data_IF_117724948692
#
_entry.id   IF_117724948692
#
_cell.length_a   1.000
_cell.length_b   1.000
_cell.length_c   1.000
_cell.angle_alpha   90.00
_cell.angle_beta   90.00
_cell.angle_gamma   90.00
#
_symmetry.space_group_name_H-M   'P 1'
#
loop_
_entity.id
_entity.type
_entity.pdbx_description
1 polymer ?
#
# COMPACT_ATOMS: atom_id res chain seq x y z
N UNK A 1 5.98 -6.95 -4.74
CA UNK A 1 5.39 -6.30 -3.06
C UNK A 1 5.18 -5.18 -3.38
N UNK A 2 3.68 -4.98 -2.68
CA UNK A 2 2.40 -4.05 -2.80
C UNK A 2 3.19 -3.03 -1.91
N UNK A 3 3.04 -1.46 -2.43
CA UNK A 3 3.51 -0.42 -1.70
C UNK A 3 2.60 0.54 -0.90
N UNK A 4 2.59 0.17 0.20
CA UNK A 4 1.21 1.29 0.79
C UNK A 4 1.56 3.05 0.98
N UNK A 5 0.71 3.60 0.98
CA UNK A 5 0.80 5.45 1.03
C UNK A 5 1.89 5.76 1.61
N UNK A 6 2.33 5.19 2.73
CA UNK A 6 3.73 5.23 3.82
C UNK A 6 5.13 5.13 2.65
N UNK A 7 4.81 4.16 2.38
CA UNK A 7 5.76 3.57 1.07
C UNK A 7 6.15 4.59 0.25
N UNK A 8 5.07 4.66 -0.07
CA UNK A 8 5.09 5.63 -1.99
C UNK A 8 5.74 7.20 -0.81
N UNK A 9 5.22 7.20 -0.14
CA UNK A 9 5.84 8.86 0.38
C UNK A 9 6.85 8.35 0.80
N UNK A 10 7.64 7.76 1.36
CA UNK A 10 8.84 7.18 2.19
C UNK A 10 10.01 7.21 1.03
N UNK A 11 9.64 6.56 -0.11
CA UNK A 11 10.04 6.69 -1.57
C UNK A 11 10.56 8.03 -1.93
N UNK A 12 9.25 8.68 -2.46
CA UNK A 12 9.58 10.16 -2.66
C UNK A 12 10.56 10.90 -2.02
N UNK A 13 10.59 10.80 -0.71
CA UNK A 13 11.99 11.34 0.37
C UNK A 13 12.68 10.50 -0.01
N UNK A 14 13.10 9.37 -0.66
CA UNK A 14 14.46 8.93 -0.69
C UNK A 14 14.75 8.45 0.65
N UNK A 15 13.97 7.39 1.60
CA UNK A 15 14.38 6.66 2.74
C UNK A 15 15.31 5.76 2.33
N UNK A 16 16.08 5.84 2.62
CA UNK A 16 17.16 4.84 2.79
C UNK A 16 17.11 3.64 3.54
N UNK A 17 16.07 3.28 4.36
CA UNK A 17 15.55 2.32 4.73
C UNK A 17 14.94 1.17 4.01
N UNK A 18 13.93 2.26 3.64
CA UNK A 18 12.95 1.41 2.57
C UNK A 18 13.72 1.30 1.17
N UNK A 19 14.07 1.56 1.11
CA UNK A 19 15.71 1.55 0.02
C UNK A 19 16.12 0.00 -0.59
N UNK A 20 16.79 0.06 0.97
CA UNK A 20 17.38 -1.11 1.10
C UNK A 20 15.88 -2.37 1.48
N UNK A 21 14.83 -1.93 1.85
CA UNK A 21 13.79 -3.05 2.07
C UNK A 21 13.42 -3.81 0.62
N UNK A 22 13.58 -2.45 -0.36
CA UNK A 22 12.91 -3.05 -1.93
C UNK A 22 13.78 -4.07 -2.34
N UNK A 23 13.07 -4.83 -2.81
CA UNK A 23 13.91 -5.76 -3.96
C UNK A 23 13.58 -5.62 -5.20
N UNK A 24 14.72 -5.36 -5.70
CA UNK A 24 14.36 -4.69 -7.39
C UNK A 24 14.63 -5.79 -8.16
N UNK A 25 14.66 -6.91 -8.16
CA UNK A 25 14.44 -8.58 -8.45
C UNK A 25 12.99 -8.58 -8.73
N UNK A 26 12.32 -8.08 -7.51
CA UNK A 26 10.81 -8.42 -7.64
C UNK A 26 10.11 -7.55 -8.00
N UNK A 27 8.94 -7.48 -8.88
CA UNK A 27 7.46 -6.66 -9.23
C UNK A 27 7.39 -5.82 -8.04
N UNK A 28 6.84 -4.52 -8.49
CA UNK A 28 6.78 -3.47 -7.07
C UNK A 28 5.34 -3.75 -7.91
N UNK A 29 3.71 -3.50 -7.04
CA UNK A 29 2.51 -3.51 -6.70
C UNK A 29 2.23 -1.35 -6.28
N UNK A 30 1.58 -1.06 -6.49
CA UNK A 30 0.65 0.08 -6.35
C UNK A 30 -0.62 -0.06 -6.29
N UNK A 31 -1.21 -0.01 -4.65
CA UNK A 31 -2.89 -0.30 -4.60
C UNK A 31 -3.41 0.90 -5.38
N UNK A 32 -4.10 0.80 -6.16
CA UNK A 32 -5.08 2.31 -6.45
C UNK A 32 -5.50 2.67 -4.78
N UNK A 33 -5.92 2.07 -4.31
CA UNK A 33 -6.51 3.14 -2.98
C UNK A 33 -5.24 3.96 -2.68
N UNK A 34 -4.15 3.49 -2.38
CA UNK A 34 -2.77 4.32 -1.93
C UNK A 34 -2.47 5.63 -2.81
N UNK A 35 -2.54 5.32 -4.53
CA UNK A 35 -2.78 6.24 -5.15
C UNK A 35 -3.85 7.15 -5.20
N UNK A 36 -5.46 6.81 -4.84
CA UNK A 36 -6.06 7.96 -4.10
C UNK A 36 -5.68 8.93 -3.48
N UNK A 37 -5.02 8.17 -2.22
CA UNK A 37 -4.55 9.08 -1.31
C UNK A 37 -3.15 10.18 -1.16
N UNK A 38 -2.44 8.99 -2.46
CA UNK A 38 -1.12 9.75 -2.13
C UNK A 38 -1.62 11.13 -3.41
N UNK A 39 -2.05 10.74 -4.40
CA UNK A 39 -2.62 12.22 -5.50
C UNK A 39 -3.63 12.99 -4.44
N UNK A 40 -4.35 12.95 -3.13
CA UNK A 40 -5.14 14.01 -2.40
C UNK A 40 -4.44 14.82 -1.82
N UNK A 41 -2.99 14.18 -1.27
CA UNK A 41 -2.02 14.83 -0.87
C UNK A 41 -1.02 16.11 -1.61
N UNK A 42 -1.53 14.94 -2.85
CA UNK A 42 -0.38 16.08 -4.06
C UNK A 42 -1.04 17.45 -4.29
N UNK A 43 -2.50 17.42 -3.90
CA UNK A 43 -3.61 18.41 -4.13
C UNK A 43 -3.29 19.72 -3.23
N UNK A 44 -3.04 19.49 -2.36
CA UNK A 44 -2.44 20.48 -1.19
C UNK A 44 -1.22 20.53 -1.12
N UNK A 45 -0.32 19.90 -1.96
CA UNK A 45 1.66 19.92 -1.84
C UNK A 45 2.01 21.27 -2.53
N UNK A 46 2.62 21.78 -1.87
CA UNK A 46 3.47 23.13 -2.49
C UNK A 46 4.87 22.65 -3.78
N UNK A 47 5.28 21.12 -3.69
CA UNK A 47 5.80 20.81 -4.60
C UNK A 47 5.17 19.89 -4.97
N UNK A 48 3.55 20.36 -5.53
CA UNK A 48 3.08 19.68 -6.63
C UNK A 48 3.51 18.79 -8.20
N UNK A 49 4.16 19.64 -9.00
CA UNK A 49 4.74 19.70 -9.81
C UNK A 49 6.10 18.45 -9.80
N UNK A 50 6.60 18.80 -9.30
CA UNK A 50 7.80 17.74 -8.70
C UNK A 50 7.57 16.42 -8.45
N UNK A 51 6.09 15.99 -7.72
CA UNK A 51 5.89 14.90 -7.25
C UNK A 51 5.11 14.67 -7.92
N UNK A 52 4.27 14.57 -9.09
CA UNK A 52 3.48 14.43 -9.92
C UNK A 52 4.48 14.22 -10.99
N UNK A 53 5.13 14.42 -11.78
CA UNK A 53 6.17 13.83 -12.54
C UNK A 53 7.10 12.58 -12.00
N UNK A 54 7.24 12.65 -10.23
CA UNK A 54 8.07 11.81 -10.24
C UNK A 54 6.54 10.01 -9.83
N UNK A 55 5.55 10.61 -9.65
CA UNK A 55 4.37 9.64 -9.44
C UNK A 55 4.49 9.33 -10.48
N UNK A 56 4.53 10.11 -11.62
CA UNK A 56 4.03 8.84 -13.12
C UNK A 56 5.20 8.08 -13.38
N UNK A 57 6.42 8.72 -12.97
CA UNK A 57 7.74 7.43 -13.16
C UNK A 57 7.44 6.08 -12.57
N UNK A 58 6.74 6.42 -11.42
CA UNK A 58 6.74 5.35 -10.93
C UNK A 58 5.69 4.39 -11.32
N UNK A 59 4.53 4.78 -11.08
CA UNK A 59 3.49 4.45 -12.61
C UNK A 59 3.58 3.93 -13.65
N UNK A 60 4.65 3.99 -14.23
CA UNK A 60 5.39 3.18 -15.24
C UNK A 60 5.87 2.43 -14.66
N UNK A 61 6.95 2.38 -13.61
CA UNK A 61 7.99 1.29 -13.11
C UNK A 61 7.30 0.47 -12.31
N UNK A 62 5.86 0.92 -11.78
CA UNK A 62 4.97 -0.16 -11.33
C UNK A 62 3.45 -0.97 -12.04
N UNK A 63 3.29 -2.07 -11.12
CA UNK A 63 2.08 -2.58 -11.61
C UNK A 63 0.68 -2.08 -11.03
N UNK A 64 0.19 -1.09 -11.30
CA UNK A 64 -1.36 -0.93 -10.47
C UNK A 64 -2.37 -2.49 -10.28
N UNK A 65 -2.45 -2.39 -9.05
CA UNK A 65 -3.82 -3.30 -8.67
C UNK A 65 -4.84 -2.19 -8.15
N UNK A 66 -6.34 -2.39 -9.15
CA UNK A 66 -7.52 -2.18 -8.32
C UNK A 66 -8.13 -2.89 -7.68
N UNK A 67 -9.22 -2.06 -7.14
CA UNK A 67 -9.81 -3.21 -6.06
C UNK A 67 -11.16 -3.34 -7.14
N UNK A 68 -11.13 -4.82 -7.42
CA UNK A 68 -12.73 -5.25 -7.91
C UNK A 68 -13.18 -6.27 -6.66
N UNK A 69 -14.65 -7.18 -7.53
CA UNK A 69 -15.18 -7.83 -6.36
C UNK A 69 -14.56 -9.11 -6.00
N UNK A 70 -13.28 -9.74 -6.36
CA UNK A 70 -12.56 -10.57 -5.68
C UNK A 70 -11.46 -9.68 -4.40
N UNK A 71 -11.59 -8.49 -4.37
CA UNK A 71 -11.06 -7.68 -3.59
C UNK A 71 -11.21 -7.39 -2.61
N UNK A 72 -13.28 -7.47 -2.80
CA UNK A 72 -14.23 -7.15 -1.89
C UNK A 72 -14.76 -8.19 -0.78
N UNK A 73 -14.11 -9.57 -1.66
CA UNK A 73 -14.88 -10.60 -0.41
C UNK A 73 -13.75 -10.61 0.50
N UNK A 74 -12.19 -10.61 0.01
CA UNK A 74 -11.27 -10.28 0.70
C UNK A 74 -11.52 -9.72 2.20
N UNK A 75 -11.72 -7.78 1.65
CA UNK A 75 -11.61 -7.42 2.53
C UNK A 75 -12.77 -7.50 3.57
N UNK A 76 -13.91 -8.07 3.09
CA UNK A 76 -15.48 -8.38 3.97
C UNK A 76 -14.56 -9.82 5.01
N UNK A 77 -13.84 -10.39 4.87
CA UNK A 77 -13.40 -11.37 5.53
C UNK A 77 -12.41 -10.71 6.38
N UNK A 78 -11.53 -10.26 5.88
CA UNK A 78 -10.62 -9.27 7.00
C UNK A 78 -11.57 -8.34 7.94
N UNK A 79 -12.66 -7.62 7.79
CA UNK A 79 -12.97 -6.95 8.63
C UNK A 79 -13.94 -7.59 9.34
N UNK A 80 -14.50 -8.56 8.81
CA UNK A 80 -15.07 -9.38 10.12
C UNK A 80 -14.17 -10.12 11.16
N UNK A 81 -12.82 -10.32 11.19
CA UNK A 81 -11.68 -11.31 11.42
C UNK A 81 -11.04 -10.01 12.89
N UNK A 82 -11.40 -8.38 12.02
CA UNK A 82 -10.55 -7.61 13.15
C UNK A 82 -11.70 -7.14 14.11
N UNK A 83 -12.76 -7.24 13.44
CA UNK A 83 -14.08 -7.23 14.31
C UNK A 83 -13.98 -7.92 15.72
N UNK A 84 -13.73 -9.32 15.52
CA UNK A 84 -13.27 -10.84 16.47
C UNK A 84 -12.50 -10.20 17.67
N UNK A 85 -11.74 -8.94 17.90
CA UNK A 85 -10.82 -8.44 19.12
C UNK A 85 -9.44 -8.03 18.21
N UNK A 86 -9.24 -7.63 17.59
CA UNK A 86 -7.87 -7.05 16.57
C UNK A 86 -7.47 -5.31 16.53
N UNK A 87 -8.65 -4.52 17.40
CA UNK A 87 -8.20 -2.81 17.73
C UNK A 87 -8.86 -2.48 16.24
N UNK A 88 -9.02 -1.49 16.11
CA UNK A 88 -9.65 -0.41 14.68
C UNK A 88 -8.29 -0.38 13.92
N UNK A 89 -8.46 -0.86 13.04
CA UNK A 89 -7.62 -0.51 11.47
C UNK A 89 -8.29 0.19 10.39
N UNK A 90 -7.25 1.27 10.12
CA UNK A 90 -8.30 1.88 9.01
C UNK A 90 -8.45 1.49 8.39
N UNK A 91 -9.75 1.74 7.19
CA UNK A 91 -10.38 1.13 5.88
C UNK A 91 -9.49 1.11 4.94
N UNK A 92 -9.01 2.18 4.53
CA UNK A 92 -8.00 1.90 3.60
C UNK A 92 -6.99 1.01 3.76
N UNK A 93 -6.04 0.72 5.18
CA UNK A 93 -5.45 -0.39 5.27
C UNK A 93 -6.04 -1.82 4.92
N UNK A 94 -7.11 -1.89 5.18
CA UNK A 94 -7.99 -3.22 5.10
C UNK A 94 -8.30 -3.59 3.69
N UNK A 95 -8.26 -2.69 3.23
CA UNK A 95 -8.07 -2.52 1.47
C UNK A 95 -7.04 -2.81 0.78
N UNK A 96 -5.97 -1.94 1.32
CA UNK A 96 -4.58 -2.45 0.30
C UNK A 96 -4.25 -3.77 1.25
N UNK A 97 -4.43 -4.83 2.29
CA UNK A 97 -4.48 -5.76 3.10
C UNK A 97 -5.40 -7.18 1.76
N UNK A 98 -6.33 -6.79 1.60
CA UNK A 98 -7.26 -7.51 0.98
C UNK A 98 -6.53 -7.29 -0.34
N UNK A 99 -6.25 -6.61 -1.49
CA UNK A 99 -5.34 -6.64 -2.37
C UNK A 99 -3.98 -7.42 -2.45
N UNK A 100 -3.22 -7.37 -0.98
CA UNK A 100 -2.36 -8.34 -0.53
C UNK A 100 -2.65 -9.70 -0.46
N UNK A 101 -3.43 -10.11 -0.31
CA UNK A 101 -4.39 -11.08 -0.23
C UNK A 101 -4.83 -11.97 -1.46
N UNK A 102 -5.52 -10.96 -2.53
CA UNK A 102 -6.06 -11.80 -3.35
C UNK A 102 -5.17 -11.98 -4.83
N UNK A 103 -3.21 -11.26 -4.31
CA UNK A 103 -2.82 -11.58 -5.28
C UNK A 103 -1.11 -12.06 -4.68
N UNK A 104 -1.65 -12.61 -3.50
CA UNK A 104 -0.37 -13.15 -2.87
C UNK A 104 0.83 -12.63 -2.52
N UNK A 105 0.87 -11.49 -2.00
CA UNK A 105 2.16 -10.37 -2.18
C UNK A 105 2.20 -9.92 -0.95
N UNK A 106 3.09 -9.69 -0.75
CA UNK A 106 3.84 -9.32 0.90
C UNK A 106 3.36 -7.49 0.76
N UNK A 107 3.03 -6.83 2.10
CA UNK A 107 2.31 -5.44 1.98
C UNK A 107 3.76 -4.41 2.56
N UNK A 108 4.45 -3.56 1.70
CA UNK A 108 5.50 -2.82 2.13
C UNK A 108 5.23 -1.75 3.36
N UNK A 109 4.92 -1.96 4.34
CA UNK A 109 4.63 -1.01 5.55
C UNK A 109 5.08 -0.69 6.89
N UNK A 110 5.38 0.55 7.05
CA UNK A 110 5.85 0.86 8.41
C UNK A 110 4.73 1.00 9.52
N UNK A 111 3.19 0.65 8.87
CA UNK A 111 2.27 0.70 10.08
C UNK A 111 2.24 -0.75 10.21
N UNK A 112 1.79 -1.10 11.54
CA UNK A 112 1.74 -2.57 12.25
C UNK A 112 0.16 -2.87 12.36
N UNK A 113 -0.42 -2.48 11.52
CA UNK A 113 -2.33 -2.52 11.02
C UNK A 113 -2.33 -3.96 10.24
N UNK A 114 -1.03 -4.18 9.71
CA UNK A 114 -0.90 -5.14 8.63
C UNK A 114 -1.01 -6.69 9.21
N UNK A 115 -0.15 -6.21 10.79
CA UNK A 115 0.00 -7.49 11.24
C UNK A 115 -1.12 -8.17 11.81
N UNK A 116 -2.24 -7.41 12.27
CA UNK A 116 -3.12 -7.90 12.40
C UNK A 116 -4.05 -8.66 11.32
N UNK A 117 -3.75 -8.50 10.57
CA UNK A 117 -4.69 -9.09 8.90
C UNK A 117 -4.07 -10.18 9.00
N UNK A 118 -5.27 -11.17 9.56
CA UNK A 118 -5.08 -12.74 9.11
C UNK A 118 -4.41 -13.04 7.71
N UNK A 119 -3.30 -13.70 7.34
CA UNK A 119 -2.73 -14.10 6.18
C UNK A 119 -2.01 -13.01 5.28
N UNK A 120 -2.34 -11.71 5.82
CA UNK A 120 -1.08 -10.37 5.36
C UNK A 120 -0.14 -10.75 5.73
N UNK A 121 1.00 -10.64 4.86
CA UNK A 121 2.30 -10.57 5.35
C UNK A 121 2.84 -8.99 4.88
N UNK A 122 3.50 -8.47 6.28
CA UNK A 122 4.54 -6.94 5.73
C UNK A 122 5.50 -7.26 6.28
N UNK A 123 6.13 -6.74 5.35
CA UNK A 123 7.63 -6.11 5.60
C UNK A 123 8.17 -4.74 5.35
N UNK A 124 8.48 -4.54 7.05
CA UNK A 124 8.80 -3.11 7.45
C UNK A 124 10.35 -3.04 7.75
N UNK A 125 10.42 -1.54 7.36
CA UNK A 125 11.54 -1.19 7.86
C UNK A 125 11.57 -0.13 8.59
#
# INVERSE_FOLDING_TARGET
MLLDTNAISAWAKGDAALLQALRPDRTWYLPSIALGEYRYGLLKSTRRAELEAWLESVEAACVVLAADGATARHYAELRRALDAGQGEVPYHDIWIGALALQHNVEVVSRDAHFDKMPGVRRIGW
#
